data_IF_184345033095
#
_entry.id   IF_184345033095
#
_cell.length_a   1.000
_cell.length_b   1.000
_cell.length_c   1.000
_cell.angle_alpha   90.00
_cell.angle_beta   90.00
_cell.angle_gamma   90.00
#
_symmetry.space_group_name_H-M   'P 1'
#
loop_
_entity.id
_entity.type
_entity.pdbx_description
1 polymer ?
#
# COMPACT_ATOMS: atom_id res chain seq x y z
N UNK A 1 -0.67 50.88 -18.78
CA UNK A 1 0.77 50.22 -18.33
C UNK A 1 0.65 49.78 -16.77
N UNK A 2 0.22 48.44 -16.31
CA UNK A 2 -0.06 47.78 -14.86
C UNK A 2 0.98 46.93 -14.08
N UNK A 3 1.77 47.32 -13.55
CA UNK A 3 2.95 46.93 -12.91
C UNK A 3 2.36 45.84 -11.92
N UNK A 4 2.65 44.07 -12.51
CA UNK A 4 2.51 43.17 -11.76
C UNK A 4 3.62 43.15 -10.71
N UNK A 5 3.38 43.15 -9.50
CA UNK A 5 3.85 43.42 -8.02
C UNK A 5 4.12 41.51 -7.84
N UNK A 6 5.32 40.86 -8.21
CA UNK A 6 5.78 39.33 -7.81
C UNK A 6 5.51 39.24 -6.00
N UNK A 7 5.38 38.99 -5.51
CA UNK A 7 5.20 38.65 -4.21
C UNK A 7 6.43 37.48 -3.78
N UNK A 8 7.46 37.58 -3.71
CA UNK A 8 8.93 36.78 -3.44
C UNK A 8 8.17 35.52 -1.99
N UNK A 9 7.88 34.28 -2.50
CA UNK A 9 8.36 33.69 -1.41
C UNK A 9 9.75 33.77 -0.45
N UNK A 10 8.61 33.87 0.71
CA UNK A 10 9.62 33.99 1.52
C UNK A 10 10.38 32.35 2.49
N UNK A 11 11.70 32.31 2.17
CA UNK A 11 12.13 30.59 2.48
C UNK A 11 12.07 30.54 3.87
N UNK A 12 11.46 29.38 3.96
CA UNK A 12 11.27 28.70 5.47
C UNK A 12 12.53 28.58 6.65
N UNK A 13 12.07 29.03 7.84
CA UNK A 13 12.92 29.26 8.35
C UNK A 13 13.94 28.42 9.06
N UNK A 14 15.31 28.62 9.69
CA UNK A 14 16.27 27.75 10.04
C UNK A 14 16.23 26.32 10.92
N UNK A 15 15.12 26.43 11.49
CA UNK A 15 15.06 25.62 13.09
C UNK A 15 14.83 24.02 12.51
N UNK A 16 14.30 23.75 10.79
CA UNK A 16 14.17 22.27 10.14
C UNK A 16 15.87 21.89 10.06
N UNK A 17 16.68 22.76 10.30
CA UNK A 17 18.14 22.32 9.50
C UNK A 17 19.27 21.16 11.10
N UNK A 18 18.43 21.49 12.40
CA UNK A 18 19.00 20.56 13.23
C UNK A 18 18.57 19.32 13.99
N UNK A 19 17.67 18.66 13.24
CA UNK A 19 17.60 17.47 13.57
C UNK A 19 17.84 16.52 12.42
N UNK A 20 18.76 16.79 11.90
CA UNK A 20 19.41 15.66 11.14
C UNK A 20 21.06 15.03 11.23
N UNK A 21 21.45 15.62 13.01
CA UNK A 21 22.26 14.98 12.71
C UNK A 21 22.74 14.26 14.35
N UNK A 22 22.73 13.05 14.26
CA UNK A 22 22.95 12.41 15.70
C UNK A 22 22.39 10.61 15.19
N UNK A 23 23.05 10.06 14.62
CA UNK A 23 23.20 8.09 14.81
C UNK A 23 23.75 7.87 14.30
N UNK A 24 25.01 7.68 14.44
CA UNK A 24 26.01 6.83 13.87
C UNK A 24 26.97 6.55 14.97
N UNK A 25 26.96 4.80 14.47
CA UNK A 25 27.59 3.97 15.75
C UNK A 25 26.80 3.57 16.76
N UNK A 26 26.84 1.78 16.63
CA UNK A 26 26.85 1.06 17.15
C UNK A 26 27.16 -0.51 16.62
N UNK A 27 28.17 -0.61 16.28
CA UNK A 27 28.76 -1.80 15.11
C UNK A 27 28.53 -3.01 16.83
N UNK A 28 27.92 -4.00 17.01
CA UNK A 28 28.68 -5.21 18.03
C UNK A 28 28.58 -6.57 17.02
N UNK A 29 29.77 -6.92 16.99
CA UNK A 29 30.18 -8.57 16.11
C UNK A 29 29.54 -9.49 17.18
N UNK A 30 28.94 -10.01 16.59
CA UNK A 30 28.32 -11.34 17.82
C UNK A 30 28.99 -12.52 16.52
N UNK A 31 30.24 -13.41 17.16
CA UNK A 31 30.52 -14.59 16.89
C UNK A 31 29.71 -15.57 17.25
N UNK A 32 29.35 -16.41 16.13
CA UNK A 32 28.82 -17.74 16.38
C UNK A 32 30.09 -18.81 16.41
N UNK A 33 30.19 -19.37 17.79
CA UNK A 33 31.32 -20.57 17.74
C UNK A 33 30.28 -22.02 17.04
N UNK A 34 31.11 -22.44 16.14
CA UNK A 34 29.88 -24.10 15.74
C UNK A 34 31.21 -24.96 16.59
N UNK A 35 30.63 -26.13 17.22
CA UNK A 35 31.07 -27.17 17.77
C UNK A 35 30.70 -28.19 16.70
N UNK A 36 31.86 -29.32 16.56
CA UNK A 36 31.02 -30.31 16.18
C UNK A 36 31.27 -31.52 16.99
N UNK A 37 29.99 -32.14 16.78
CA UNK A 37 29.29 -33.43 17.30
C UNK A 37 29.56 -34.62 16.64
N UNK A 38 30.68 -35.58 16.98
CA UNK A 38 30.68 -36.80 15.77
C UNK A 38 29.47 -38.14 16.69
N UNK A 39 28.82 -38.28 16.01
CA UNK A 39 27.92 -39.82 16.57
C UNK A 39 27.67 -40.41 15.56
N UNK A 40 28.21 -41.85 15.92
CA UNK A 40 28.25 -43.36 15.58
C UNK A 40 26.95 -43.49 14.88
N UNK A 41 27.41 -44.41 13.62
CA UNK A 41 26.66 -45.18 12.93
C UNK A 41 25.77 -46.24 13.99
N UNK A 42 24.60 -46.63 13.77
CA UNK A 42 24.03 -47.78 14.66
C UNK A 42 23.33 -48.65 13.27
N UNK A 43 23.49 -49.68 12.07
CA UNK A 43 23.20 -50.04 10.98
C UNK A 43 22.22 -51.26 12.37
N UNK A 44 20.73 -50.92 12.07
CA UNK A 44 19.54 -51.97 12.23
C UNK A 44 18.91 -52.04 11.07
N UNK A 45 19.47 -53.03 9.75
CA UNK A 45 17.98 -53.12 8.92
C UNK A 45 16.72 -53.56 9.54
N UNK A 46 15.93 -52.34 9.08
CA UNK A 46 14.07 -52.05 8.72
C UNK A 46 13.88 -52.35 8.09
N UNK A 47 13.10 -53.94 7.94
CA UNK A 47 11.80 -53.84 6.93
C UNK A 47 10.99 -53.09 6.19
N UNK A 48 11.60 -52.55 4.84
CA UNK A 48 10.94 -51.77 3.96
C UNK A 48 9.77 -52.45 3.69
N UNK A 49 8.87 -52.06 4.89
CA UNK A 49 6.90 -51.63 4.35
C UNK A 49 6.56 -50.40 3.55
N UNK A 50 6.83 -51.24 2.48
CA UNK A 50 6.03 -49.89 1.13
C UNK A 50 4.35 -49.41 1.46
N UNK A 51 4.60 -48.11 1.90
CA UNK A 51 3.02 -47.83 2.20
C UNK A 51 2.37 -48.34 0.95
N UNK A 52 0.47 -48.12 0.86
CA UNK A 52 0.34 -48.69 0.19
C UNK A 52 0.08 -47.38 -0.66
N UNK A 53 0.35 -47.85 -2.16
CA UNK A 53 0.19 -47.00 -3.11
C UNK A 53 -1.81 -46.23 -3.10
N UNK A 54 -1.49 -45.10 -2.92
CA UNK A 54 -2.81 -44.02 -2.67
C UNK A 54 -2.86 -43.46 -3.92
N UNK A 55 -3.88 -43.91 -4.94
CA UNK A 55 -4.15 -44.09 -6.20
C UNK A 55 -4.97 -42.83 -6.01
N UNK A 56 -4.30 -41.22 -5.99
CA UNK A 56 -4.89 -40.28 -6.13
C UNK A 56 -6.13 -40.20 -7.38
N UNK A 57 -6.65 -40.84 -8.19
CA UNK A 57 -7.35 -40.65 -9.38
C UNK A 57 -8.64 -39.84 -9.00
N UNK A 58 -8.60 -39.08 -7.77
CA UNK A 58 -9.56 -37.89 -6.86
C UNK A 58 -8.96 -36.82 -7.38
N UNK A 59 -7.74 -36.72 -7.88
CA UNK A 59 -7.81 -35.01 -8.04
C UNK A 59 -8.94 -34.41 -8.89
N UNK A 60 -9.73 -33.36 -8.43
CA UNK A 60 -10.12 -32.76 -9.03
C UNK A 60 -9.92 -31.92 -9.39
N UNK A 61 -10.29 -31.42 -10.81
CA UNK A 61 -9.28 -30.83 -11.76
C UNK A 61 -9.37 -29.17 -11.43
N UNK A 62 -8.42 -28.74 -11.14
CA UNK A 62 -7.88 -27.40 -10.83
C UNK A 62 -8.33 -26.39 -11.74
N UNK A 63 -9.84 -26.28 -11.07
CA UNK A 63 -10.14 -24.82 -12.48
C UNK A 63 -9.24 -23.66 -12.24
N UNK A 64 -8.85 -23.24 -13.41
CA UNK A 64 -7.85 -21.91 -13.19
C UNK A 64 -8.67 -20.63 -12.39
N UNK A 65 -8.26 -19.65 -11.63
CA UNK A 65 -8.86 -18.60 -11.35
C UNK A 65 -9.17 -17.87 -12.47
N UNK A 66 -10.84 -16.86 -12.47
CA UNK A 66 -10.80 -16.49 -13.76
C UNK A 66 -10.03 -15.26 -13.03
N UNK A 67 -10.18 -14.12 -14.27
CA UNK A 67 -8.84 -12.75 -14.24
C UNK A 67 -9.87 -11.93 -12.59
N UNK A 68 -11.08 -12.08 -12.87
CA UNK A 68 -11.65 -10.93 -11.55
C UNK A 68 -10.97 -12.17 -10.07
N UNK A 69 -11.06 -13.47 -9.95
CA UNK A 69 -10.64 -13.53 -9.00
C UNK A 69 -9.07 -13.48 -9.24
N UNK A 70 -8.55 -13.49 -9.77
CA UNK A 70 -6.62 -13.30 -9.40
C UNK A 70 -6.15 -11.70 -9.06
N UNK A 71 -7.33 -10.79 -9.73
CA UNK A 71 -7.02 -9.47 -9.40
C UNK A 71 -7.49 -9.78 -7.89
N UNK A 72 -8.73 -9.83 -7.23
CA UNK A 72 -9.33 -9.61 -5.64
C UNK A 72 -8.50 -10.41 -4.92
N UNK A 73 -7.72 -11.79 -5.67
CA UNK A 73 -7.13 -12.10 -4.78
C UNK A 73 -5.66 -11.35 -4.61
N UNK A 74 -5.02 -10.60 -5.59
CA UNK A 74 -3.76 -10.02 -5.74
C UNK A 74 -4.19 -8.51 -5.30
N UNK A 75 -5.15 -8.16 -5.37
CA UNK A 75 -6.08 -7.12 -4.62
C UNK A 75 -5.72 -7.09 -2.10
N UNK A 76 -5.86 -8.31 -2.22
CA UNK A 76 -5.82 -8.82 -0.72
C UNK A 76 -4.00 -9.16 -0.50
N UNK A 77 -3.41 -9.61 -1.37
CA UNK A 77 -2.05 -9.34 -0.94
C UNK A 77 -1.29 -8.01 -0.41
N UNK A 78 -1.76 -6.96 -2.28
CA UNK A 78 -1.47 -6.04 -1.80
C UNK A 78 -1.47 -5.34 -0.73
N UNK A 79 -3.09 -4.83 0.15
CA UNK A 79 -3.36 -4.50 0.94
C UNK A 79 -2.87 -5.02 2.28
N UNK A 80 -2.53 -6.44 2.13
CA UNK A 80 -1.43 -7.06 3.04
C UNK A 80 -0.20 -6.46 3.47
N UNK A 81 0.76 -6.56 2.05
CA UNK A 81 2.04 -5.97 2.22
C UNK A 81 1.71 -4.05 2.26
N UNK A 82 0.88 -3.22 1.87
CA UNK A 82 1.00 -2.53 2.32
C UNK A 82 0.68 -2.09 3.74
N UNK A 83 -0.31 -2.64 4.43
CA UNK A 83 -0.32 -2.64 5.74
C UNK A 83 1.07 -2.73 6.83
N UNK A 84 1.71 -3.94 6.32
CA UNK A 84 2.87 -4.47 6.80
C UNK A 84 4.31 -3.07 6.69
N UNK A 85 3.75 -2.76 5.17
CA UNK A 85 5.18 -1.47 4.77
C UNK A 85 6.51 -2.57 4.14
N UNK A 86 5.63 -3.76 3.95
CA UNK A 86 6.46 -4.59 2.70
C UNK A 86 6.76 -3.98 1.42
N UNK A 87 7.45 -3.01 0.91
CA UNK A 87 7.18 -2.62 -0.54
C UNK A 87 8.18 -3.23 -0.86
N UNK A 88 8.81 -4.20 -0.90
CA UNK A 88 9.26 -5.36 -1.80
C UNK A 88 8.17 -6.10 -2.44
N UNK A 89 7.18 -6.84 -1.44
CA UNK A 89 5.98 -7.09 -2.05
C UNK A 89 5.07 -6.36 -2.70
N UNK A 90 4.93 -5.25 -1.88
CA UNK A 90 4.11 -4.01 -2.59
C UNK A 90 4.62 -3.96 -4.62
N UNK A 91 6.02 -4.06 -4.79
CA UNK A 91 6.38 -3.86 -5.77
C UNK A 91 6.24 -4.95 -6.92
N UNK A 92 5.66 -6.08 -6.34
CA UNK A 92 5.40 -7.17 -7.37
C UNK A 92 3.42 -6.91 -8.20
N UNK A 93 3.56 -5.90 -7.39
CA UNK A 93 1.76 -5.43 -8.06
C UNK A 93 1.58 -4.36 -8.81
N UNK A 94 2.82 -3.21 -8.53
CA UNK A 94 2.57 -2.24 -9.63
C UNK A 94 3.71 -2.26 -10.80
N UNK A 95 2.96 -1.43 -11.53
CA UNK A 95 4.11 -1.43 -12.93
C UNK A 95 5.46 -0.13 -12.36
N UNK A 96 5.85 -0.29 -13.37
CA UNK A 96 7.46 0.51 -13.16
C UNK A 96 6.87 1.88 -13.32
N UNK A 97 6.08 2.32 -14.30
CA UNK A 97 5.47 3.96 -14.85
C UNK A 97 4.23 4.19 -14.30
N UNK A 98 3.81 3.35 -13.05
CA UNK A 98 2.65 3.86 -12.51
C UNK A 98 2.25 5.10 -12.13
N UNK A 99 1.29 5.76 -12.40
CA UNK A 99 0.58 7.05 -12.13
C UNK A 99 -0.10 6.81 -10.25
N UNK A 100 -0.19 7.79 -9.41
CA UNK A 100 -0.75 7.23 -8.20
C UNK A 100 -1.20 8.84 -8.04
N UNK A 101 -2.50 9.45 -7.10
CA UNK A 101 -2.82 10.11 -7.33
C UNK A 101 -3.51 10.04 -6.10
N UNK A 102 -3.23 11.07 -4.72
CA UNK A 102 -3.38 10.74 -3.07
C UNK A 102 -4.83 12.19 -3.14
N UNK A 103 -5.71 11.91 -3.31
CA UNK A 103 -6.66 12.85 -2.91
C UNK A 103 -6.53 14.33 -3.07
N UNK A 104 -5.64 14.61 -2.60
CA UNK A 104 -5.09 16.49 -2.35
C UNK A 104 -4.92 17.16 -3.45
N UNK A 105 -4.84 18.72 -3.42
CA UNK A 105 -4.66 19.28 -4.76
C UNK A 105 -2.33 18.96 -4.66
N UNK A 106 -2.30 18.20 -5.44
CA UNK A 106 -1.13 17.77 -5.98
C UNK A 106 -0.84 16.83 -7.22
N UNK A 107 0.16 17.05 -7.72
CA UNK A 107 -0.09 16.65 -8.94
C UNK A 107 0.55 15.06 -8.51
N UNK A 108 0.06 13.99 -9.87
CA UNK A 108 -0.03 12.38 -9.53
C UNK A 108 1.59 12.64 -9.41
N UNK A 109 1.88 11.20 -8.85
CA UNK A 109 3.42 10.55 -8.05
C UNK A 109 3.50 9.44 -9.25
N UNK A 110 4.83 10.06 -10.19
CA UNK A 110 4.66 8.91 -11.37
C UNK A 110 5.98 8.08 -11.41
N UNK A 111 6.02 6.90 -11.39
CA UNK A 111 7.03 5.91 -11.56
C UNK A 111 6.78 5.24 -10.03
N UNK A 112 7.24 3.71 -10.13
CA UNK A 112 7.48 3.07 -8.57
C UNK A 112 8.14 3.81 -7.63
N UNK A 113 9.99 4.09 -8.01
CA UNK A 113 10.90 4.60 -7.17
C UNK A 113 10.33 5.92 -6.42
N UNK A 114 8.94 7.03 -7.12
CA UNK A 114 8.61 7.86 -6.63
C UNK A 114 7.90 7.30 -5.55
N UNK A 115 6.87 6.94 -5.87
CA UNK A 115 6.22 6.38 -5.27
C UNK A 115 6.08 5.34 -3.48
N UNK A 116 7.09 4.66 -3.58
CA UNK A 116 7.93 3.85 -2.72
C UNK A 116 8.50 4.89 -2.04
N UNK A 117 9.31 5.91 -2.31
CA UNK A 117 9.79 7.06 -1.57
C UNK A 117 8.68 7.71 -0.88
N UNK A 118 7.78 8.02 -1.73
CA UNK A 118 6.50 8.73 -0.93
C UNK A 118 5.96 8.08 0.23
N UNK A 119 5.65 6.76 -0.11
CA UNK A 119 4.74 5.86 0.53
C UNK A 119 5.68 5.56 2.08
N UNK A 120 6.77 4.93 2.02
CA UNK A 120 7.96 5.13 3.05
C UNK A 120 8.10 6.13 4.05
N UNK A 121 8.09 7.50 3.60
CA UNK A 121 7.85 8.83 4.30
C UNK A 121 6.41 8.84 5.04
N UNK A 122 5.65 8.36 4.54
CA UNK A 122 4.15 8.65 5.02
C UNK A 122 4.17 7.01 6.34
N UNK A 123 4.88 6.48 5.54
CA UNK A 123 4.65 4.98 7.12
C UNK A 123 5.40 4.92 8.16
N UNK A 124 6.07 5.98 7.98
CA UNK A 124 7.45 6.37 9.16
C UNK A 124 6.89 6.94 10.09
N UNK A 125 5.52 7.80 9.99
CA UNK A 125 4.56 8.36 11.27
C UNK A 125 3.48 7.40 11.56
N UNK A 126 3.22 6.04 10.94
CA UNK A 126 2.13 5.15 11.42
C UNK A 126 2.59 3.61 12.37
N UNK A 127 1.96 3.77 13.20
CA UNK A 127 2.12 2.54 13.43
C UNK A 127 0.85 1.58 13.95
N UNK A 128 0.98 0.05 13.77
CA UNK A 128 -0.19 -0.40 14.27
C UNK A 128 -1.30 -0.04 12.70
N UNK A 129 -1.38 -0.42 11.66
CA UNK A 129 -1.70 0.22 10.68
C UNK A 129 -2.95 -0.83 10.26
N UNK A 130 -4.24 -0.63 10.01
CA UNK A 130 -5.28 -1.64 9.78
C UNK A 130 -5.81 -0.78 8.53
N UNK A 131 -5.97 -1.65 7.45
CA UNK A 131 -6.80 -1.30 6.55
C UNK A 131 -7.80 -2.46 5.90
N UNK A 132 -8.90 -2.08 5.95
CA UNK A 132 -10.20 -3.12 5.67
C UNK A 132 -10.50 -2.20 4.31
N UNK A 133 -10.99 -3.24 3.36
CA UNK A 133 -10.92 -3.41 1.74
C UNK A 133 -12.82 -3.94 2.12
N UNK A 134 -13.63 -3.13 1.46
CA UNK A 134 -15.11 -4.04 1.17
C UNK A 134 -16.00 -2.97 -0.16
N UNK A 135 -16.99 -3.47 -0.69
CA UNK A 135 -17.71 -2.93 -1.52
C UNK A 135 -16.74 -2.90 -2.31
N UNK A 136 -16.33 -3.98 -3.05
CA UNK A 136 -15.15 -4.36 -4.08
C UNK A 136 -16.30 -4.56 -5.44
N UNK A 137 -15.54 -3.70 -6.22
CA UNK A 137 -16.48 -4.02 -7.97
C UNK A 137 -14.95 -4.07 -8.88
N UNK A 138 -14.98 -4.82 -9.59
CA UNK A 138 -14.13 -5.61 -10.47
C UNK A 138 -14.60 -5.45 -12.11
N UNK A 139 -14.06 -5.06 -12.98
CA UNK A 139 -14.29 -5.56 -14.14
C UNK A 139 -13.07 -5.46 -15.50
N UNK A 140 -13.40 -7.02 -15.98
CA UNK A 140 -12.29 -6.73 -17.19
C UNK A 140 -12.53 -6.98 -18.19
N UNK A 141 -11.45 -5.93 -19.24
CA UNK A 141 -11.61 -5.72 -20.47
C UNK A 141 -10.68 -6.37 -21.24
N UNK A 142 -10.51 -7.31 -21.57
CA UNK A 142 -9.21 -8.53 -22.55
C UNK A 142 -8.16 -7.62 -21.30
N UNK A 143 -7.05 -7.21 -22.02
CA UNK A 143 -5.94 -7.32 -20.95
C UNK A 143 -5.75 -6.16 -20.09
N UNK A 144 -7.14 -5.57 -19.83
CA UNK A 144 -7.26 -3.95 -19.23
C UNK A 144 -8.20 -4.65 -18.10
N UNK A 145 -7.89 -4.06 -16.86
CA UNK A 145 -8.93 -3.94 -15.90
C UNK A 145 -8.96 -2.70 -15.19
N UNK A 146 -10.10 -2.44 -14.41
CA UNK A 146 -10.80 -1.81 -13.20
C UNK A 146 -11.04 -2.62 -11.77
N UNK A 147 -10.78 -1.65 -10.82
CA UNK A 147 -10.93 -2.09 -9.63
C UNK A 147 -11.55 -1.04 -8.83
N UNK A 148 -12.72 -0.68 -7.75
CA UNK A 148 -13.41 0.13 -7.11
C UNK A 148 -13.41 -0.38 -5.73
N UNK A 149 -12.89 -0.25 -4.96
CA UNK A 149 -13.43 -0.20 -3.71
C UNK A 149 -13.22 0.74 -2.65
N UNK A 150 -14.23 1.06 -1.62
CA UNK A 150 -14.28 1.22 -0.26
C UNK A 150 -13.13 1.17 0.83
N UNK A 151 -12.95 1.52 1.19
CA UNK A 151 -11.38 1.21 2.55
C UNK A 151 -11.89 1.99 4.22
N UNK A 152 -11.61 1.48 4.63
CA UNK A 152 -11.62 2.01 6.73
C UNK A 152 -10.08 1.46 6.64
N UNK A 153 -9.83 2.68 7.65
CA UNK A 153 -8.14 2.61 7.75
C UNK A 153 -8.21 3.07 9.29
N UNK A 154 -7.67 2.63 10.31
CA UNK A 154 -6.99 3.11 11.72
C UNK A 154 -5.17 2.57 11.81
N UNK A 155 -4.69 3.92 12.45
CA UNK A 155 -3.39 3.79 13.08
C UNK A 155 -3.22 4.96 13.65
N UNK A 156 -2.46 4.30 14.44
CA UNK A 156 -1.35 5.46 15.39
C UNK A 156 -0.88 6.45 14.40
N UNK A 157 -0.96 7.70 13.88
CA UNK A 157 -0.18 8.68 13.55
C UNK A 157 0.36 9.93 14.07
N UNK A 158 2.20 9.56 14.29
CA UNK A 158 2.12 10.48 15.28
C UNK A 158 2.00 9.90 16.77
N UNK A 159 1.53 9.55 17.27
CA UNK A 159 1.09 8.73 18.51
C UNK A 159 -0.65 9.03 18.80
N UNK A 160 -1.00 9.48 17.90
CA UNK A 160 -2.53 10.16 17.74
C UNK A 160 -3.19 8.88 17.07
N UNK A 161 -4.33 8.26 17.57
CA UNK A 161 -4.91 7.16 17.14
C UNK A 161 -6.33 7.83 16.01
N UNK A 162 -5.70 7.53 14.93
CA UNK A 162 -6.53 8.47 13.91
C UNK A 162 -6.94 7.15 12.51
N UNK A 163 -8.39 7.52 12.04
CA UNK A 163 -9.29 6.91 11.70
C UNK A 163 -9.74 7.78 10.49
N UNK A 164 -9.79 6.81 9.17
CA UNK A 164 -9.92 7.49 7.92
C UNK A 164 -10.93 6.19 7.04
N UNK A 165 -11.79 7.18 6.44
CA UNK A 165 -12.59 6.46 5.52
C UNK A 165 -12.19 6.90 4.28
N UNK A 166 -12.12 5.76 2.92
CA UNK A 166 -12.30 6.69 1.43
C UNK A 166 -12.69 5.37 0.80
N UNK A 167 -12.01 5.64 -0.84
CA UNK A 167 -12.54 5.12 -1.67
C UNK A 167 -11.13 5.12 -2.90
N UNK A 168 -10.95 4.06 -3.39
CA UNK A 168 -9.72 3.56 -4.35
C UNK A 168 -10.47 3.19 -5.68
N UNK A 169 -9.97 3.78 -6.55
CA UNK A 169 -9.80 3.10 -8.42
C UNK A 169 -8.11 2.80 -8.57
N UNK A 170 -8.48 1.51 -8.95
CA UNK A 170 -7.03 1.05 -9.46
C UNK A 170 -7.65 0.82 -11.32
N UNK A 171 -6.73 0.77 -12.00
CA UNK A 171 -6.10 0.47 -13.55
C UNK A 171 -5.31 -0.48 -13.46
N UNK A 172 -6.12 -1.75 -13.90
CA UNK A 172 -4.89 -2.70 -13.76
C UNK A 172 -4.27 -3.26 -15.36
N UNK A 173 -3.42 -3.39 -16.14
CA UNK A 173 -2.77 -4.19 -17.38
C UNK A 173 -2.89 -5.62 -17.04
N UNK A 174 -2.83 -6.51 -17.53
CA UNK A 174 -1.98 -7.76 -17.50
C UNK A 174 -0.86 -8.17 -18.54
N UNK A 175 -0.28 -8.11 -18.15
CA UNK A 175 1.92 -8.27 -18.87
C UNK A 175 2.00 -9.82 -18.25
N UNK A 176 1.72 -10.70 -19.68
CA UNK A 176 2.00 -12.29 -19.82
C UNK A 176 0.71 -12.29 -18.63
N UNK A 177 1.13 -13.31 -17.33
CA UNK A 177 0.29 -14.20 -16.87
C UNK A 177 -0.01 -12.60 -15.51
N UNK A 178 0.55 -12.10 -15.42
CA UNK A 178 -0.27 -11.31 -13.86
C UNK A 178 -0.60 -9.83 -14.52
N UNK A 179 -1.55 -9.43 -13.29
CA UNK A 179 -2.11 -8.39 -13.39
C UNK A 179 -1.37 -7.14 -12.53
N UNK A 180 -1.15 -5.94 -13.19
CA UNK A 180 -0.38 -4.95 -12.72
C UNK A 180 -1.31 -3.50 -12.50
N UNK A 181 -1.14 -2.92 -11.34
CA UNK A 181 -1.49 -1.92 -10.87
C UNK A 181 -0.46 -0.69 -11.49
N UNK A 182 -1.40 0.05 -12.76
CA UNK A 182 -0.86 1.20 -13.40
C UNK A 182 -1.30 2.43 -13.59
N UNK A 183 -2.62 2.49 -12.78
CA UNK A 183 -2.83 3.68 -11.91
C UNK A 183 -3.71 3.52 -10.91
N UNK A 184 -3.45 4.28 -9.64
CA UNK A 184 -3.70 4.42 -8.54
C UNK A 184 -4.19 5.72 -7.91
N UNK A 185 -6.06 5.73 -7.87
CA UNK A 185 -6.72 7.00 -7.16
C UNK A 185 -7.22 6.68 -5.67
N UNK A 186 -6.23 7.28 -4.73
CA UNK A 186 -7.24 6.93 -3.80
C UNK A 186 -7.61 8.46 -2.88
N UNK A 187 -8.73 8.71 -2.72
CA UNK A 187 -9.59 9.69 -2.24
C UNK A 187 -10.21 9.59 -0.46
N UNK A 188 -9.90 10.75 0.04
CA UNK A 188 -10.28 10.31 1.50
C UNK A 188 -11.20 11.15 1.76
N UNK A 189 -12.49 10.42 2.28
CA UNK A 189 -13.93 11.19 2.78
C UNK A 189 -13.65 11.83 4.05
N UNK A 190 -13.25 10.92 4.88
CA UNK A 190 -13.56 11.23 5.77
C UNK A 190 -11.88 10.74 6.97
N UNK A 191 -11.59 12.06 8.03
CA UNK A 191 -10.32 11.43 8.59
C UNK A 191 -10.66 11.84 10.26
N UNK A 192 -10.94 11.12 10.81
CA UNK A 192 -10.99 11.56 12.19
C UNK A 192 -9.57 11.07 12.86
N UNK A 193 -9.07 12.23 14.05
CA UNK A 193 -7.87 12.13 14.99
C UNK A 193 -8.48 11.92 16.29
N UNK A 194 -8.13 10.88 17.34
CA UNK A 194 -8.89 11.28 18.60
C UNK A 194 -7.76 12.11 19.32
N UNK A 195 -8.46 13.30 19.82
CA UNK A 195 -7.85 14.23 20.79
C UNK A 195 -7.81 15.85 20.22
N UNK A 196 -8.25 16.14 18.94
CA UNK A 196 -8.27 17.17 18.31
C UNK A 196 -10.49 17.05 18.42
N UNK A 197 -10.69 18.10 18.95
CA UNK A 197 -12.25 18.94 18.95
C UNK A 197 -12.96 18.26 17.44
N UNK A 198 -13.68 17.49 16.81
CA UNK A 198 -14.30 17.39 15.86
C UNK A 198 -14.71 18.65 15.04
N UNK A 199 -13.70 19.00 13.80
CA UNK A 199 -14.11 20.53 13.29
C UNK A 199 -15.48 20.03 12.34
N UNK A 200 -15.84 21.75 12.61
CA UNK A 200 -17.34 21.42 12.15
C UNK A 200 -17.30 21.35 10.84
N UNK A 201 -17.92 20.52 9.94
CA UNK A 201 -18.20 20.06 8.76
C UNK A 201 -18.13 21.17 7.96
N UNK A 202 -17.17 21.18 6.90
CA UNK A 202 -16.90 22.05 5.84
C UNK A 202 -18.34 22.62 5.44
N UNK A 203 -19.13 23.61 5.57
CA UNK A 203 -20.23 24.08 5.27
C UNK A 203 -20.37 23.92 3.52
N UNK A 204 -21.17 22.93 2.95
CA UNK A 204 -21.43 22.67 1.75
C UNK A 204 -21.29 24.23 0.64
N UNK A 205 -20.44 24.01 -0.17
CA UNK A 205 -20.04 25.32 -0.94
C UNK A 205 -21.33 26.23 -1.51
N UNK A 206 -21.26 27.68 -1.02
CA UNK A 206 -22.42 28.32 -1.05
C UNK A 206 -22.87 27.94 -3.01
N UNK A 207 -24.33 27.70 -2.70
CA UNK A 207 -24.91 28.04 -3.96
C UNK A 207 -24.51 29.30 -5.04
N UNK A 208 -23.88 29.20 -5.74
CA UNK A 208 -23.66 30.41 -6.02
C UNK A 208 -25.27 31.63 -6.82
N UNK A 209 -25.25 32.14 -6.28
CA UNK A 209 -26.05 33.34 -6.47
C UNK A 209 -26.56 33.79 -8.10
N UNK A 210 -27.17 32.99 -8.25
CA UNK A 210 -27.68 33.74 -9.95
C UNK A 210 -27.65 35.24 -10.16
N UNK A 211 -27.14 35.51 -11.09
CA UNK A 211 -26.95 37.24 -11.08
C UNK A 211 -27.89 38.22 -11.55
N UNK A 212 -28.48 39.27 -11.19
CA UNK A 212 -29.70 39.75 -11.53
C UNK A 212 -29.36 40.14 -12.97
N UNK A 213 -30.99 39.83 -13.53
CA UNK A 213 -31.04 40.13 -15.24
C UNK A 213 -31.39 41.79 -15.35
N UNK A 214 -30.61 42.34 -15.98
CA UNK A 214 -30.83 43.53 -16.56
C UNK A 214 -31.98 43.20 -18.28
#
# INVERSE_FOLDING_TARGET
MARLRTKFFKAPDKTWRLAMALLATMAMAFSLAVAPGASAQNDKKKKKNEPPKVNNDNANPVVPLSDEQQIDYMLSEYLGAWQLGDTERMHKFYSEDVSVVNGGWAAPVVGWTNFKALYEQQKSHMQRVRLDRMGTYIKVNGTTAWACYQWEFEALVDDALTTARGQTTLILVKRDTRWLIVHDHTSVVQTVKQGQPAGTPAAPAGTASKPPSQ
#
